data_IF_094682941805
#
_entry.id   IF_094682941805
#
_cell.length_a   1.000
_cell.length_b   1.000
_cell.length_c   1.000
_cell.angle_alpha   90.00
_cell.angle_beta   90.00
_cell.angle_gamma   90.00
#
_symmetry.space_group_name_H-M   'P 1'
#
loop_
_entity.id
_entity.type
_entity.pdbx_description
1 polymer ?
#
# COMPACT_ATOMS: atom_id res chain seq x y z
N UNK A 1 -12.36 14.59 -6.80
CA UNK A 1 -11.70 14.71 -8.02
C UNK A 1 -11.43 13.18 -8.59
N UNK A 2 -11.10 12.07 -7.90
CA UNK A 2 -11.43 10.77 -8.63
C UNK A 2 -12.18 9.85 -8.50
N UNK A 3 -13.45 10.33 -8.12
CA UNK A 3 -14.81 9.19 -7.88
C UNK A 3 -15.66 9.72 -9.17
N UNK A 4 -15.30 11.05 -9.90
CA UNK A 4 -15.99 11.47 -11.50
C UNK A 4 -15.05 10.75 -12.62
N UNK A 5 -13.81 10.24 -12.44
CA UNK A 5 -13.12 10.31 -13.47
C UNK A 5 -13.12 8.54 -14.34
N UNK A 6 -13.62 7.87 -13.23
CA UNK A 6 -13.60 6.33 -13.02
C UNK A 6 -15.09 5.42 -13.80
N UNK A 7 -15.15 5.29 -15.07
CA UNK A 7 -16.02 4.37 -15.82
C UNK A 7 -16.78 3.53 -14.63
N UNK A 8 -16.00 2.45 -14.09
CA UNK A 8 -16.28 1.55 -13.47
C UNK A 8 -15.27 1.51 -11.81
N UNK A 9 -15.72 0.71 -11.37
CA UNK A 9 -15.18 0.67 -9.75
C UNK A 9 -14.03 0.11 -9.54
N UNK A 10 -13.26 -0.97 -10.76
CA UNK A 10 -11.69 -0.71 -10.50
C UNK A 10 -10.69 0.40 -10.70
N UNK A 11 -11.37 1.64 -11.93
CA UNK A 11 -10.62 2.69 -12.33
C UNK A 11 -10.62 3.33 -11.13
N UNK A 12 -12.40 3.75 -10.29
CA UNK A 12 -12.29 4.76 -9.18
C UNK A 12 -11.50 4.39 -8.12
N UNK A 13 -11.02 3.34 -7.89
CA UNK A 13 -10.34 2.49 -6.38
C UNK A 13 -8.90 2.33 -7.00
N UNK A 14 -8.52 2.22 -7.97
CA UNK A 14 -7.22 2.80 -8.83
C UNK A 14 -6.53 4.25 -8.47
N UNK A 15 -7.68 5.60 -9.00
CA UNK A 15 -7.53 6.55 -8.85
C UNK A 15 -7.05 6.96 -7.28
N UNK A 16 -8.09 6.45 -6.35
CA UNK A 16 -8.25 6.24 -5.01
C UNK A 16 -6.95 5.67 -4.45
N UNK A 17 -5.74 4.83 -4.56
CA UNK A 17 -5.09 4.35 -4.11
C UNK A 17 -4.14 4.76 -4.56
N UNK A 18 -3.77 5.34 -6.36
CA UNK A 18 -3.37 6.35 -6.38
C UNK A 18 -2.86 7.90 -5.55
N UNK A 19 -4.20 8.49 -5.58
CA UNK A 19 -4.06 9.90 -4.99
C UNK A 19 -3.70 9.30 -3.03
N UNK A 20 -4.05 8.09 -2.70
CA UNK A 20 -3.46 8.24 -1.09
C UNK A 20 -2.13 7.89 -1.29
N UNK A 21 -1.20 7.09 -2.07
CA UNK A 21 -0.09 6.39 -2.45
C UNK A 21 0.92 8.34 -2.06
N UNK A 22 0.08 8.96 -3.55
CA UNK A 22 0.85 10.07 -3.58
C UNK A 22 1.06 11.28 -2.75
N UNK A 23 -0.25 11.23 -1.50
CA UNK A 23 -0.67 12.18 -0.44
C UNK A 23 0.42 11.77 0.85
N UNK A 24 0.68 10.48 0.46
CA UNK A 24 1.58 9.54 1.92
C UNK A 24 2.72 10.21 1.97
N UNK A 25 3.21 9.97 0.74
CA UNK A 25 4.68 10.35 0.25
C UNK A 25 4.69 12.09 0.41
N UNK A 26 4.11 12.47 -0.09
CA UNK A 26 4.08 14.17 -0.05
C UNK A 26 3.76 14.34 1.77
N UNK A 27 3.05 13.91 2.55
CA UNK A 27 2.99 14.18 3.78
C UNK A 27 4.04 14.10 4.46
N UNK A 28 5.06 12.63 4.05
CA UNK A 28 6.68 12.90 5.19
C UNK A 28 7.41 13.91 4.30
N UNK A 29 7.21 14.17 3.08
CA UNK A 29 7.96 15.92 2.42
C UNK A 29 7.72 16.74 2.87
N UNK A 30 6.41 17.04 3.25
CA UNK A 30 6.21 18.43 3.84
C UNK A 30 6.75 18.38 5.58
N UNK A 31 6.54 17.64 5.93
CA UNK A 31 6.79 17.09 7.57
C UNK A 31 8.13 17.76 7.04
N UNK A 32 9.22 17.10 6.06
CA UNK A 32 10.72 16.90 6.36
C UNK A 32 10.89 18.68 6.03
N UNK A 33 10.25 19.56 4.87
CA UNK A 33 10.23 21.03 4.80
C UNK A 33 10.13 21.97 5.72
N UNK A 34 9.03 21.66 6.53
CA UNK A 34 8.28 22.67 7.40
C UNK A 34 8.84 22.02 9.35
N UNK A 35 9.06 20.89 9.51
CA UNK A 35 9.87 20.73 10.74
C UNK A 35 11.13 19.73 10.92
N UNK A 36 12.13 19.86 9.68
CA UNK A 36 12.53 18.98 9.57
C UNK A 36 12.72 16.63 10.28
N UNK A 37 11.57 16.40 9.96
CA UNK A 37 11.25 15.01 10.34
C UNK A 37 11.26 14.41 9.12
N UNK A 38 11.39 13.36 8.65
CA UNK A 38 12.09 12.55 9.75
C UNK A 38 13.52 12.58 9.38
N UNK A 39 14.68 12.80 10.55
CA UNK A 39 16.18 12.79 10.40
C UNK A 39 16.15 11.35 9.52
N UNK A 40 15.93 10.03 9.25
CA UNK A 40 15.78 9.16 8.60
C UNK A 40 14.85 8.34 7.69
N UNK A 41 14.50 7.64 6.83
CA UNK A 41 13.62 7.09 6.85
C UNK A 41 13.68 5.90 7.91
N UNK A 42 13.84 5.31 8.40
CA UNK A 42 14.13 4.39 9.53
C UNK A 42 13.65 5.19 11.23
N UNK A 43 12.74 6.25 10.80
CA UNK A 43 12.65 6.60 12.15
C UNK A 43 11.46 6.18 12.40
N UNK A 44 10.76 5.91 13.73
CA UNK A 44 9.50 5.50 13.33
C UNK A 44 8.82 6.52 13.95
N UNK A 45 7.11 6.22 13.48
CA UNK A 45 6.10 7.25 13.10
C UNK A 45 4.75 6.66 13.75
N UNK A 46 3.83 7.44 14.18
CA UNK A 46 2.50 6.63 14.20
C UNK A 46 1.78 6.88 13.19
N UNK A 47 1.63 6.07 12.12
CA UNK A 47 1.04 6.15 11.27
C UNK A 47 -0.55 6.44 11.19
N UNK A 48 -1.49 5.57 11.97
CA UNK A 48 -2.95 5.91 11.88
C UNK A 48 -3.41 5.48 13.27
N UNK A 49 -4.19 5.94 13.78
CA UNK A 49 -5.14 6.06 15.32
C UNK A 49 -6.15 4.93 15.29
N UNK A 50 -6.55 4.30 13.75
CA UNK A 50 -7.76 3.94 13.75
C UNK A 50 -7.85 2.32 13.35
N UNK A 51 -8.19 1.48 14.01
CA UNK A 51 -9.36 1.18 15.10
C UNK A 51 -8.59 1.57 16.37
N UNK A 52 -6.79 0.91 16.38
CA UNK A 52 -5.84 0.93 17.06
C UNK A 52 -4.71 1.86 16.52
N UNK A 53 -3.69 1.52 17.29
CA UNK A 53 -2.24 2.13 17.06
C UNK A 53 -1.70 1.75 15.99
N UNK A 54 -1.33 2.15 14.45
CA UNK A 54 -0.51 1.60 13.87
C UNK A 54 1.18 1.82 13.66
N UNK A 55 2.24 1.70 14.20
CA UNK A 55 3.06 2.11 14.56
C UNK A 55 4.18 1.45 12.97
N UNK A 56 5.18 2.50 12.81
CA UNK A 56 6.24 1.51 12.41
C UNK A 56 7.36 2.31 11.43
N UNK A 57 8.55 2.07 10.90
CA UNK A 57 9.52 2.95 10.24
C UNK A 57 8.92 3.65 9.22
N UNK A 58 8.83 5.35 8.78
CA UNK A 58 8.48 5.70 7.49
C UNK A 58 8.78 5.00 6.40
N UNK A 59 9.90 4.41 6.72
CA UNK A 59 10.00 3.98 4.71
C UNK A 59 9.39 2.60 5.02
N UNK A 60 8.50 2.44 5.75
CA UNK A 60 7.24 1.24 5.43
C UNK A 60 6.08 1.38 5.10
N UNK A 61 5.53 2.47 5.46
CA UNK A 61 4.32 3.51 4.49
C UNK A 61 4.90 3.81 2.82
N UNK A 62 5.87 4.47 2.77
CA UNK A 62 6.25 4.71 1.94
C UNK A 62 6.82 3.81 0.45
N UNK A 63 6.77 2.54 1.13
CA UNK A 63 7.31 1.34 0.17
C UNK A 63 5.61 1.20 -0.13
N UNK A 64 4.60 0.90 0.76
CA UNK A 64 3.73 0.57 0.59
C UNK A 64 2.78 1.42 -0.79
N UNK A 65 2.85 3.03 -0.65
CA UNK A 65 2.64 3.87 -1.13
C UNK A 65 3.42 3.72 -2.69
N UNK A 66 4.39 3.26 -3.04
CA UNK A 66 5.24 3.87 -4.23
C UNK A 66 4.15 1.98 -4.89
N UNK A 67 4.11 1.37 -4.16
CA UNK A 67 3.66 0.44 -4.53
C UNK A 67 1.97 0.04 -4.95
N UNK A 68 1.06 1.13 -4.08
CA UNK A 68 0.30 1.27 -4.75
C UNK A 68 -0.30 2.40 -6.04
N UNK A 69 1.26 3.03 -6.24
CA UNK A 69 1.08 4.15 -7.34
C UNK A 69 1.68 3.31 -8.41
N UNK A 70 2.44 2.43 -8.30
CA UNK A 70 2.73 1.40 -9.87
C UNK A 70 1.50 1.06 -10.03
N UNK A 71 0.67 0.23 -8.81
CA UNK A 71 -0.59 -0.73 -9.10
C UNK A 71 -2.02 -0.27 -9.55
N UNK A 72 -1.70 0.95 -9.64
CA UNK A 72 -2.98 1.82 -9.83
C UNK A 72 -2.66 2.30 -11.51
N UNK A 73 -1.38 2.89 -11.60
CA UNK A 73 -0.75 2.90 -12.84
C UNK A 73 -1.12 1.73 -13.72
N UNK A 74 -0.78 0.86 -13.26
CA UNK A 74 -0.96 -0.83 -14.19
C UNK A 74 -1.76 -0.94 -14.52
N UNK A 75 -3.03 -0.33 -14.00
CA UNK A 75 -4.44 -1.15 -13.85
C UNK A 75 -5.07 0.37 -15.12
N UNK A 76 -4.79 1.50 -14.58
CA UNK A 76 -5.05 2.56 -15.76
C UNK A 76 -4.89 2.13 -17.22
N UNK A 77 -3.41 1.78 -16.96
CA UNK A 77 -2.77 1.50 -18.36
C UNK A 77 -3.89 0.27 -19.21
N UNK A 78 -4.39 -0.50 -18.52
CA UNK A 78 -5.61 -1.78 -19.16
C UNK A 78 -6.66 -0.95 -19.04
N UNK A 79 -6.72 -0.14 -18.38
CA UNK A 79 -8.10 0.54 -19.04
C UNK A 79 -8.24 0.99 -19.79
N UNK A 80 -6.91 1.81 -20.22
CA UNK A 80 -7.30 2.89 -21.37
C UNK A 80 -7.02 1.88 -22.56
N UNK A 81 -6.74 0.81 -22.23
CA UNK A 81 -6.42 -0.19 -23.80
C UNK A 81 -7.91 -0.77 -23.54
N UNK A 82 -9.36 -0.67 -22.94
CA UNK A 82 -10.67 -0.94 -22.98
C UNK A 82 -10.81 -2.78 -22.43
N UNK A 83 -9.58 -2.96 -21.83
CA UNK A 83 -9.55 -3.89 -20.52
C UNK A 83 -9.54 -4.05 -18.86
N UNK A 84 -10.08 -4.23 -18.32
CA UNK A 84 -11.36 -4.23 -17.24
C UNK A 84 -9.67 -5.25 -16.53
N UNK A 85 -9.29 -4.74 -15.53
CA UNK A 85 -8.26 -5.84 -14.44
C UNK A 85 -9.14 -6.01 -13.62
N UNK A 86 -9.52 -7.42 -13.46
CA UNK A 86 -9.74 -8.23 -12.22
C UNK A 86 -9.14 -9.39 -11.61
N UNK A 87 -9.71 -9.28 -10.42
CA UNK A 87 -8.73 -10.70 -9.73
C UNK A 87 -10.21 -11.83 -9.44
N UNK A 88 -9.52 -12.96 -9.70
CA UNK A 88 -10.41 -14.09 -9.05
C UNK A 88 -10.71 -14.09 -7.60
N UNK A 89 -11.37 -14.87 -7.15
CA UNK A 89 -11.88 -15.55 -5.49
C UNK A 89 -10.87 -15.67 -5.45
N UNK A 90 -9.30 -16.49 -5.61
CA UNK A 90 -8.19 -16.43 -5.17
C UNK A 90 -7.63 -15.86 -4.62
N UNK A 91 -7.00 -15.10 -5.81
CA UNK A 91 -6.31 -14.10 -5.60
C UNK A 91 -6.74 -12.97 -4.88
N UNK A 92 -8.05 -12.76 -5.08
CA UNK A 92 -8.41 -11.95 -3.53
C UNK A 92 -8.16 -12.37 -2.87
N UNK A 93 -8.35 -13.99 -2.04
CA UNK A 93 -7.73 -14.51 -0.61
C UNK A 93 -6.50 -13.84 -0.67
N UNK A 94 -5.32 -14.07 -1.23
CA UNK A 94 -4.39 -13.95 -1.12
C UNK A 94 -3.51 -12.65 -1.40
N UNK A 95 -4.45 -11.26 -2.09
CA UNK A 95 -4.40 -10.39 -1.48
C UNK A 95 -4.63 -9.62 -0.19
N UNK A 96 -5.91 -10.08 0.26
CA UNK A 96 -5.97 -10.11 1.33
C UNK A 96 -5.38 -10.45 2.81
N UNK A 97 -4.34 -11.58 2.60
CA UNK A 97 -3.90 -12.32 3.32
C UNK A 97 -2.41 -11.60 3.31
N UNK A 98 -2.07 -11.03 2.27
CA UNK A 98 -0.81 -10.06 2.36
C UNK A 98 -1.24 -9.12 2.71
N UNK A 99 -2.45 -8.11 2.48
CA UNK A 99 -2.76 -6.53 3.29
C UNK A 99 -2.95 -7.22 4.50
N UNK A 100 -3.33 -8.12 5.28
CA UNK A 100 -3.63 -8.91 6.71
C UNK A 100 -2.24 -8.91 7.54
N UNK A 101 -0.90 -9.20 6.68
CA UNK A 101 0.27 -9.36 7.08
C UNK A 101 0.83 -8.34 7.31
N UNK A 102 0.73 -7.03 6.45
CA UNK A 102 1.19 -5.80 6.53
C UNK A 102 0.69 -5.13 7.66
N UNK A 103 -0.96 -5.90 7.97
CA UNK A 103 -1.66 -4.47 8.49
C UNK A 103 -1.03 -5.15 10.42
N UNK A 104 -0.65 -6.57 9.86
CA UNK A 104 -0.19 -7.17 11.62
C UNK A 104 0.90 -6.54 12.09
N UNK A 105 1.78 -6.35 10.85
CA UNK A 105 2.92 -5.96 11.07
C UNK A 105 3.56 -4.41 11.61
N UNK A 106 2.66 -3.59 11.45
CA UNK A 106 2.06 -2.31 12.14
C UNK A 106 1.34 -1.73 13.16
N UNK A 107 0.68 -3.11 13.98
CA UNK A 107 -0.14 -3.25 14.77
C UNK A 107 0.29 -4.15 16.19
N UNK A 108 1.29 -4.93 15.58
CA UNK A 108 2.17 -6.30 16.85
C UNK A 108 2.55 -5.07 18.27
N UNK A 109 3.19 -3.80 17.79
CA UNK A 109 3.39 -3.37 18.78
C UNK A 109 2.90 -2.37 19.66
N UNK A 110 1.60 -2.43 19.01
CA UNK A 110 0.39 -1.24 19.34
C UNK A 110 0.12 -1.22 21.28
N UNK A 111 0.25 -2.66 21.51
CA UNK A 111 0.21 -2.69 23.34
C UNK A 111 1.71 -2.16 24.49
N UNK A 112 2.44 -2.52 23.91
CA UNK A 112 3.62 -1.79 24.30
C UNK A 112 4.16 -0.14 24.25
N UNK A 113 3.58 0.07 22.73
CA UNK A 113 3.59 1.50 22.86
C UNK A 113 2.56 2.77 23.43
N UNK A 114 1.48 1.21 23.58
CA UNK A 114 0.12 2.21 24.30
C UNK A 114 0.58 2.68 26.03
N UNK A 115 1.15 1.52 26.88
CA UNK A 115 1.96 1.40 27.87
C UNK A 115 2.63 2.38 28.35
N UNK A 116 3.37 3.20 27.30
CA UNK A 116 4.81 4.27 27.36
C UNK A 116 5.65 3.37 26.81
N UNK A 117 6.15 2.23 26.67
CA UNK A 117 6.97 1.50 26.23
C UNK A 117 7.94 2.12 24.93
N UNK A 118 9.27 1.74 25.05
CA UNK A 118 10.03 2.65 24.11
C UNK A 118 9.39 1.32 22.45
N UNK A 119 9.43 1.64 21.43
CA UNK A 119 9.23 0.97 20.31
C UNK A 119 10.05 -0.53 20.20
N UNK A 120 9.32 -1.24 19.77
CA UNK A 120 10.39 -2.86 19.51
C UNK A 120 11.05 -2.98 18.02
N UNK A 121 11.73 -3.46 17.71
CA UNK A 121 11.94 -3.30 16.41
C UNK A 121 11.29 -3.74 15.48
N UNK A 122 11.12 -2.91 14.15
CA UNK A 122 9.95 -3.29 13.37
C UNK A 122 9.84 -4.81 12.78
N UNK A 123 8.82 -5.76 12.51
CA UNK A 123 8.88 -6.72 12.09
C UNK A 123 8.89 -6.80 10.49
N UNK A 124 10.06 -6.57 10.05
CA UNK A 124 10.18 -6.20 8.57
C UNK A 124 9.61 -7.45 7.98
N UNK A 125 10.01 -8.89 8.49
CA UNK A 125 9.93 -10.22 7.91
C UNK A 125 8.73 -10.24 7.55
N UNK A 126 7.18 -10.04 8.61
CA UNK A 126 6.01 -10.12 8.32
C UNK A 126 5.78 -8.90 7.21
N UNK A 127 6.10 -7.89 7.28
CA UNK A 127 5.72 -6.09 6.05
C UNK A 127 6.03 -6.95 5.01
N UNK A 128 7.62 -7.08 4.75
CA UNK A 128 8.37 -7.68 3.71
C UNK A 128 7.44 -9.06 3.07
N UNK A 129 6.86 -9.58 3.48
CA UNK A 129 6.14 -11.20 3.11
C UNK A 129 4.86 -10.90 2.92
N UNK A 130 4.18 -9.98 3.44
CA UNK A 130 2.76 -9.61 2.60
C UNK A 130 2.95 -8.97 1.36
N UNK A 131 3.98 -7.51 1.50
CA UNK A 131 4.27 -6.75 0.38
C UNK A 131 4.45 -7.75 -1.20
N UNK A 132 5.35 -8.66 -0.66
CA UNK A 132 6.12 -9.42 -1.77
C UNK A 132 4.80 -10.82 -2.03
N UNK A 133 4.15 -10.88 -1.71
CA UNK A 133 2.58 -11.85 -1.68
C UNK A 133 1.90 -11.00 -2.78
N UNK A 134 1.76 -9.95 -2.35
CA UNK A 134 0.73 -8.89 -3.04
C UNK A 134 1.16 -8.22 -4.45
N UNK A 135 2.44 -8.26 -4.86
CA UNK A 135 3.12 -7.58 -5.56
C UNK A 135 3.16 -8.58 -6.73
N UNK A 136 3.72 -9.92 -6.31
CA UNK A 136 3.03 -11.18 -7.15
C UNK A 136 2.27 -11.48 -7.57
N UNK A 137 1.01 -11.74 -6.66
CA UNK A 137 -0.59 -11.86 -7.05
C UNK A 137 -0.88 -10.70 -8.57
N UNK A 138 -0.43 -9.68 -7.88
CA UNK A 138 -0.97 -8.66 -8.73
C UNK A 138 -0.10 -8.55 -10.49
N UNK A 139 1.06 -9.16 -10.42
CA UNK A 139 1.79 -8.86 -11.49
C UNK A 139 1.70 -10.01 -11.98
N UNK A 140 1.57 -11.18 -11.44
CA UNK A 140 1.10 -12.08 -12.40
C UNK A 140 -0.15 -12.32 -13.09
N UNK A 141 -1.23 -11.91 -11.98
CA UNK A 141 -2.38 -11.49 -12.97
C UNK A 141 -2.59 -10.15 -13.97
N UNK A 142 -1.59 -9.42 -13.73
CA UNK A 142 -1.38 -8.07 -14.91
C UNK A 142 -0.61 -8.95 -16.12
N UNK A 143 0.17 -9.77 -15.52
CA UNK A 143 0.96 -10.30 -16.50
C UNK A 143 0.17 -11.50 -17.86
N UNK A 144 -0.59 -12.07 -17.29
CA UNK A 144 -1.51 -13.13 -17.66
C UNK A 144 -2.62 -12.37 -18.48
N UNK A 145 -3.49 -11.28 -17.63
CA UNK A 145 -3.84 -10.41 -18.96
C UNK A 145 -3.47 -9.83 -20.11
N UNK A 146 -2.59 -9.24 -19.84
CA UNK A 146 -1.53 -8.73 -21.42
C UNK A 146 -1.29 -9.47 -22.24
N UNK A 147 -0.94 -11.31 -21.66
CA UNK A 147 -0.72 -12.36 -22.10
C UNK A 147 -1.90 -12.90 -23.40
N UNK A 148 -2.92 -12.59 -22.75
CA UNK A 148 -4.60 -13.07 -23.34
C UNK A 148 -4.58 -11.91 -24.13
N UNK A 149 -4.06 -10.52 -24.26
CA UNK A 149 -4.76 -9.65 -25.45
C UNK A 149 -3.73 -9.46 -26.29
N UNK A 150 -3.00 -10.17 -26.22
CA UNK A 150 -1.65 -10.78 -27.72
C UNK A 150 -2.23 -11.66 -28.46
N UNK A 151 -3.37 -12.99 -28.15
CA UNK A 151 -3.82 -14.20 -28.60
C UNK A 151 -5.26 -13.87 -29.47
#
# INVERSE_FOLDING_TARGET
MGVIAGRNFGQRFSCFIFSFGVWDIFYYIWLKVLCNWPDSLLEWDILFLIPVTWTGPVLAPVIISLSMIVAAILILHLAARGVEFKLNLLEWGLEFLAAAGIFVSFVLDCKNIMNGGLPNPFRWEIFLGGELLGIIVFVQRYVKILRTMKK
#
